data_IF_522273400158
#
_entry.id   IF_522273400158
#
_cell.length_a   1.000
_cell.length_b   1.000
_cell.length_c   1.000
_cell.angle_alpha   90.00
_cell.angle_beta   90.00
_cell.angle_gamma   90.00
#
_symmetry.space_group_name_H-M   'P 1'
#
loop_
_entity.id
_entity.type
_entity.pdbx_description
1 polymer ?
#
# COMPACT_ATOMS: atom_id res chain seq x y z
N UNK A 1 -38.17 -3.52 -6.59
CA UNK A 1 -38.02 -1.80 -6.45
C UNK A 1 -36.17 -2.14 -5.90
N UNK A 2 -35.27 -2.12 -6.55
CA UNK A 2 -33.72 -1.92 -6.29
C UNK A 2 -33.39 -0.93 -7.02
N UNK A 3 -31.64 -0.01 -6.79
CA UNK A 3 -30.98 0.27 -7.08
C UNK A 3 -31.21 1.68 -7.68
N UNK A 4 -30.92 2.66 -6.19
CA UNK A 4 -30.63 3.90 -6.19
C UNK A 4 -29.38 4.85 -5.49
N UNK A 5 -29.19 3.65 -4.48
CA UNK A 5 -28.37 4.12 -3.15
C UNK A 5 -27.10 3.77 -3.33
N UNK A 6 -27.03 2.36 -3.92
CA UNK A 6 -25.45 1.83 -4.62
C UNK A 6 -25.00 1.93 -5.61
N UNK A 7 -25.15 3.36 -6.20
CA UNK A 7 -24.57 3.75 -7.55
C UNK A 7 -23.69 5.25 -6.96
N UNK A 8 -24.11 6.26 -6.24
CA UNK A 8 -23.45 7.60 -5.97
C UNK A 8 -22.23 6.85 -5.38
N UNK A 9 -21.40 7.96 -6.15
CA UNK A 9 -19.57 7.87 -4.76
C UNK A 9 -19.88 8.13 -3.88
N UNK A 10 -20.60 9.21 -2.87
CA UNK A 10 -21.01 9.19 -1.51
C UNK A 10 -21.11 8.17 -0.53
N UNK A 11 -22.22 7.48 -1.16
CA UNK A 11 -22.10 5.91 -0.72
C UNK A 11 -20.86 5.00 -0.59
N UNK A 12 -19.79 4.86 -1.96
CA UNK A 12 -18.56 4.36 -1.90
C UNK A 12 -17.58 5.07 -1.07
N UNK A 13 -17.41 6.49 -0.69
CA UNK A 13 -16.86 7.01 -0.36
C UNK A 13 -16.97 6.89 1.24
N UNK A 14 -18.25 6.91 1.92
CA UNK A 14 -18.73 6.72 3.25
C UNK A 14 -17.99 5.90 3.95
N UNK A 15 -17.63 4.82 3.89
CA UNK A 15 -17.43 3.66 4.21
C UNK A 15 -15.85 4.08 4.49
N UNK A 16 -15.42 4.89 3.62
CA UNK A 16 -13.85 5.25 3.88
C UNK A 16 -13.21 6.45 4.76
N UNK A 17 -14.81 7.25 4.91
CA UNK A 17 -14.53 8.15 5.82
C UNK A 17 -14.56 8.04 7.41
N UNK A 18 -15.39 7.19 6.93
CA UNK A 18 -15.44 6.25 8.72
C UNK A 18 -14.47 5.13 8.81
N UNK A 19 -13.94 4.83 7.91
CA UNK A 19 -12.67 4.23 8.49
C UNK A 19 -11.07 5.03 8.91
N UNK A 20 -11.38 6.03 8.31
CA UNK A 20 -10.37 7.17 8.27
C UNK A 20 -10.28 7.69 9.63
N UNK A 21 -11.55 7.31 10.58
CA UNK A 21 -11.47 8.01 11.65
C UNK A 21 -10.84 6.55 12.83
N UNK A 22 -11.17 5.42 12.43
CA UNK A 22 -10.09 4.46 12.77
C UNK A 22 -8.70 4.27 12.60
N UNK A 23 -8.44 4.76 11.54
CA UNK A 23 -7.49 5.16 11.26
C UNK A 23 -6.75 5.89 11.98
N UNK A 24 -6.99 7.14 12.74
CA UNK A 24 -6.49 8.22 13.39
C UNK A 24 -5.99 7.90 14.05
N UNK A 25 -7.29 6.77 15.29
CA UNK A 25 -7.32 6.21 16.63
C UNK A 25 -5.94 5.60 16.78
N UNK A 26 -5.70 4.72 15.19
CA UNK A 26 -4.56 3.65 15.00
C UNK A 26 -2.88 4.30 15.43
N UNK A 27 -3.31 5.05 14.64
CA UNK A 27 -2.22 6.16 14.80
C UNK A 27 -1.86 7.08 15.91
N UNK A 28 -2.48 7.09 16.88
CA UNK A 28 -2.85 7.95 18.03
C UNK A 28 -1.85 6.80 19.12
N UNK A 29 -0.74 7.34 19.56
CA UNK A 29 -0.39 6.63 20.83
C UNK A 29 -0.85 6.29 21.98
N UNK A 30 -2.12 6.94 22.50
CA UNK A 30 -2.91 7.03 23.40
C UNK A 30 -3.83 5.30 23.38
N UNK A 31 -2.97 4.83 24.66
CA UNK A 31 -3.21 3.87 25.18
C UNK A 31 -4.71 3.26 25.43
N UNK A 32 -5.44 4.01 26.02
CA UNK A 32 -6.67 3.99 26.32
C UNK A 32 -7.91 4.29 24.83
N UNK A 33 -7.00 4.20 23.97
CA UNK A 33 -7.46 3.84 22.55
C UNK A 33 -7.38 2.98 21.76
N UNK A 34 -6.93 2.24 21.91
CA UNK A 34 -6.62 1.47 21.12
C UNK A 34 -6.88 -0.62 21.71
N UNK A 35 -8.39 -0.67 21.97
CA UNK A 35 -8.81 -1.70 22.10
C UNK A 35 -8.98 -2.21 20.40
N UNK A 36 -8.23 -2.72 20.08
CA UNK A 36 -7.90 -3.95 18.82
C UNK A 36 -9.10 -4.19 18.55
N UNK A 37 -9.69 -4.89 19.08
CA UNK A 37 -11.30 -6.19 19.37
C UNK A 37 -11.85 -5.17 19.01
N UNK A 38 -12.51 -3.81 19.50
CA UNK A 38 -13.79 -2.94 19.33
C UNK A 38 -13.28 -2.67 17.65
N UNK A 39 -12.02 -2.36 17.60
CA UNK A 39 -11.71 -1.45 16.14
C UNK A 39 -11.89 -2.50 15.08
N UNK A 40 -11.43 -3.41 15.41
CA UNK A 40 -11.86 -4.80 13.87
C UNK A 40 -13.32 -5.15 13.99
N UNK A 41 -14.12 -5.01 15.41
CA UNK A 41 -15.79 -4.93 14.91
C UNK A 41 -16.20 -4.20 14.55
N UNK A 42 -15.84 -2.79 14.68
CA UNK A 42 -16.18 -1.74 13.90
C UNK A 42 -15.66 -1.71 12.53
N UNK A 43 -14.74 -2.03 12.03
CA UNK A 43 -14.01 -2.11 10.86
C UNK A 43 -15.05 -3.41 9.94
N UNK A 44 -15.32 -4.48 10.48
CA UNK A 44 -16.41 -5.30 9.94
C UNK A 44 -17.57 -5.14 9.79
N UNK A 45 -18.42 -4.28 10.67
CA UNK A 45 -19.39 -3.47 10.72
C UNK A 45 -19.37 -2.70 9.62
N UNK A 46 -18.91 -1.84 9.38
CA UNK A 46 -18.46 -1.14 8.19
C UNK A 46 -18.47 -1.64 7.53
N UNK A 47 -17.76 -3.01 7.09
CA UNK A 47 -18.06 -3.58 5.46
C UNK A 47 -18.78 -4.41 5.63
N UNK A 48 -19.38 -4.92 6.06
CA UNK A 48 -20.98 -5.93 6.28
C UNK A 48 -21.73 -4.67 6.14
N UNK A 49 -21.83 -3.38 6.59
CA UNK A 49 -23.14 -2.48 6.63
C UNK A 49 -22.92 -2.20 4.69
N UNK A 50 -21.93 -1.98 4.14
CA UNK A 50 -21.83 -1.68 2.96
C UNK A 50 -21.62 -2.67 1.76
N UNK A 51 -22.04 -3.93 2.44
CA UNK A 51 -22.27 -5.30 1.35
C UNK A 51 -20.87 -5.62 0.39
N UNK A 52 -19.81 -5.14 1.45
CA UNK A 52 -18.37 -5.77 0.71
C UNK A 52 -18.17 -7.24 1.36
N UNK A 53 -17.44 -7.57 -0.14
CA UNK A 53 -16.86 -8.96 -0.03
C UNK A 53 -15.68 -8.94 0.98
N UNK A 54 -15.55 -9.57 2.37
CA UNK A 54 -14.33 -9.50 3.60
C UNK A 54 -13.87 -10.95 3.76
N UNK A 55 -14.07 -11.94 2.47
CA UNK A 55 -13.41 -12.71 3.19
C UNK A 55 -11.82 -13.27 2.75
N UNK A 56 -11.64 -12.37 2.25
CA UNK A 56 -9.99 -11.91 2.41
C UNK A 56 -9.41 -11.16 4.05
N UNK A 57 -10.47 -10.69 4.64
CA UNK A 57 -10.33 -9.82 5.80
C UNK A 57 -10.25 -10.94 6.79
N UNK A 58 -11.57 -11.91 6.53
CA UNK A 58 -12.36 -12.77 7.73
C UNK A 58 -10.74 -13.74 7.68
N UNK A 59 -10.08 -14.52 6.43
CA UNK A 59 -9.44 -15.64 6.46
C UNK A 59 -7.67 -14.74 7.35
N UNK A 60 -7.58 -13.29 7.29
CA UNK A 60 -6.39 -12.72 8.09
C UNK A 60 -6.75 -12.65 9.46
N UNK A 61 -8.08 -12.40 9.76
CA UNK A 61 -8.31 -12.49 11.33
C UNK A 61 -8.11 -14.26 12.00
N UNK A 62 -9.09 -14.86 11.27
CA UNK A 62 -8.53 -16.57 11.64
C UNK A 62 -6.70 -16.86 11.61
N UNK A 63 -6.28 -16.58 10.68
CA UNK A 63 -4.72 -16.55 10.79
C UNK A 63 -4.16 -16.10 11.79
N UNK A 64 -4.58 -14.83 12.34
CA UNK A 64 -4.26 -13.93 13.25
C UNK A 64 -4.79 -14.14 14.62
N UNK A 65 -5.41 -15.30 15.29
CA UNK A 65 -5.69 -16.13 16.12
C UNK A 65 -4.56 -17.33 16.79
N UNK A 66 -3.27 -17.15 16.27
CA UNK A 66 -2.37 -17.68 16.42
C UNK A 66 -1.41 -17.33 17.49
N UNK A 67 -1.15 -17.44 18.55
CA UNK A 67 -0.84 -16.42 20.02
C UNK A 67 1.02 -15.92 19.56
N UNK A 68 1.68 -16.21 18.57
CA UNK A 68 3.14 -16.18 18.20
C UNK A 68 3.42 -14.55 17.68
N UNK A 69 2.56 -13.61 17.23
CA UNK A 69 2.96 -11.85 17.13
C UNK A 69 1.30 -11.20 17.03
N UNK A 70 0.86 -11.29 18.10
CA UNK A 70 -0.29 -10.64 18.28
C UNK A 70 -0.11 -8.89 17.39
N UNK A 71 0.42 -8.05 18.06
CA UNK A 71 0.33 -7.02 17.87
C UNK A 71 0.66 -6.67 16.38
N UNK A 72 1.36 -7.32 15.61
CA UNK A 72 1.91 -7.67 13.95
C UNK A 72 1.08 -8.01 13.54
N UNK A 73 0.47 -8.95 14.03
CA UNK A 73 -1.11 -9.75 13.04
C UNK A 73 -2.56 -8.55 12.96
N UNK A 74 -2.64 -8.04 14.40
CA UNK A 74 -3.37 -6.72 14.33
C UNK A 74 -3.45 -5.24 13.09
N UNK A 75 -1.77 -5.51 13.20
CA UNK A 75 -1.72 -4.04 11.71
C UNK A 75 -1.83 -4.87 10.20
N UNK A 76 -1.62 -5.88 10.51
CA UNK A 76 -1.64 -6.88 9.32
C UNK A 76 -3.31 -6.98 8.48
N UNK A 77 -4.20 -7.08 9.52
CA UNK A 77 -5.34 -7.29 9.46
C UNK A 77 -5.97 -6.51 9.16
N UNK A 78 -5.60 -4.83 9.74
CA UNK A 78 -6.26 -3.39 9.74
C UNK A 78 -6.29 -3.06 8.32
N UNK A 79 -5.06 -3.29 7.99
CA UNK A 79 -4.55 -2.64 6.61
C UNK A 79 -5.18 -3.89 5.51
N UNK A 80 -5.44 -4.80 5.06
CA UNK A 80 -6.46 -5.90 4.70
C UNK A 80 -7.58 -5.34 4.42
N UNK A 81 -8.67 -4.42 5.71
CA UNK A 81 -9.77 -4.23 5.80
C UNK A 81 -9.60 -3.01 4.89
N UNK A 82 -8.43 -1.67 5.22
CA UNK A 82 -8.67 -0.73 4.25
C UNK A 82 -8.16 -1.45 2.73
N UNK A 83 -7.32 -2.34 2.48
CA UNK A 83 -7.36 -2.37 0.64
C UNK A 83 -8.74 -2.90 0.33
N UNK A 84 -9.57 -3.68 0.85
CA UNK A 84 -10.70 -4.15 0.87
C UNK A 84 -12.04 -2.94 -0.04
N UNK A 85 -11.55 -1.74 1.03
CA UNK A 85 -12.58 -0.45 0.92
C UNK A 85 -11.68 0.32 -0.72
N UNK A 86 -10.61 0.22 -0.81
CA UNK A 86 -9.63 0.65 -1.92
C UNK A 86 -10.44 0.01 -2.58
N UNK A 87 -10.40 -1.21 -3.36
CA UNK A 87 -10.88 -2.14 -3.75
C UNK A 87 -12.31 -2.09 -4.10
N UNK A 88 -12.80 -1.87 -3.33
CA UNK A 88 -14.26 -1.29 -4.38
C UNK A 88 -14.32 -0.01 -4.83
N UNK A 89 -13.62 1.26 -3.81
CA UNK A 89 -13.28 2.47 -4.82
C UNK A 89 -13.46 2.04 -5.95
N UNK A 90 -12.15 1.57 -6.54
CA UNK A 90 -11.63 0.88 -7.98
C UNK A 90 -12.41 0.34 -8.98
N UNK A 91 -13.22 -0.53 -7.95
CA UNK A 91 -14.38 -1.73 -9.07
C UNK A 91 -15.21 -0.16 -9.42
N UNK A 92 -15.97 0.18 -8.43
CA UNK A 92 -17.03 1.24 -8.60
C UNK A 92 -16.76 2.41 -10.11
N UNK A 93 -15.01 2.68 -9.66
CA UNK A 93 -14.74 3.72 -10.65
C UNK A 93 -14.69 3.01 -11.95
N UNK A 94 -14.33 1.53 -12.23
CA UNK A 94 -14.16 0.66 -13.44
C UNK A 94 -15.45 0.65 -14.50
N UNK A 95 -16.51 0.27 -13.19
CA UNK A 95 -18.01 0.30 -13.66
C UNK A 95 -18.78 1.19 -14.35
N UNK A 96 -18.30 2.18 -14.09
CA UNK A 96 -18.93 3.47 -14.59
C UNK A 96 -18.08 4.02 -15.74
N UNK A 97 -18.61 3.14 -16.89
CA UNK A 97 -17.82 3.14 -18.34
C UNK A 97 -18.76 4.39 -19.27
N UNK A 98 -19.52 4.76 -18.89
CA UNK A 98 -20.99 5.48 -19.94
C UNK A 98 -21.32 6.73 -19.16
N UNK A 99 -20.33 7.35 -18.42
CA UNK A 99 -20.63 8.33 -17.39
C UNK A 99 -19.36 9.54 -17.98
N UNK A 100 -19.26 10.63 -18.39
CA UNK A 100 -18.45 11.58 -18.52
C UNK A 100 -17.25 11.42 -17.37
N UNK A 101 -16.14 11.08 -17.35
CA UNK A 101 -14.94 10.53 -15.99
C UNK A 101 -15.66 10.78 -14.70
N UNK A 102 -16.11 9.37 -13.58
CA UNK A 102 -16.67 10.00 -12.25
C UNK A 102 -15.49 10.68 -11.65
N UNK A 103 -16.45 12.06 -11.43
CA UNK A 103 -15.41 13.17 -10.80
C UNK A 103 -15.22 13.14 -9.07
N UNK A 104 -14.48 12.94 -8.68
CA UNK A 104 -14.26 13.07 -7.23
C UNK A 104 -14.57 14.52 -6.60
N UNK A 105 -14.82 14.62 -5.71
CA UNK A 105 -14.52 15.92 -5.12
C UNK A 105 -12.69 16.01 -4.56
N UNK A 106 -12.53 17.02 -4.65
CA UNK A 106 -11.11 17.30 -3.59
C UNK A 106 -11.41 16.88 -2.24
N UNK A 107 -12.04 16.72 -1.34
CA UNK A 107 -12.41 16.08 -0.29
C UNK A 107 -12.38 14.73 -0.54
N UNK A 108 -13.43 13.81 -1.47
CA UNK A 108 -13.28 12.39 -1.62
C UNK A 108 -11.90 12.15 -2.14
N UNK A 109 -10.57 12.31 -2.62
CA UNK A 109 -9.93 12.61 -2.93
C UNK A 109 -8.50 12.20 -2.09
N UNK A 110 -8.80 13.02 -0.84
CA UNK A 110 -8.42 13.02 0.20
C UNK A 110 -8.50 12.57 1.66
N UNK A 111 -9.40 11.54 1.06
CA UNK A 111 -10.34 10.86 2.26
C UNK A 111 -9.28 9.70 1.52
N UNK A 112 -9.45 9.30 0.11
CA UNK A 112 -8.55 8.08 -0.56
C UNK A 112 -6.91 8.06 -0.14
N UNK A 113 -6.52 8.98 -0.04
CA UNK A 113 -5.18 9.43 0.10
C UNK A 113 -4.89 9.39 1.22
N UNK A 114 -5.93 9.92 2.56
CA UNK A 114 -4.94 9.67 4.26
C UNK A 114 -5.30 7.82 3.63
N UNK A 115 -6.36 7.37 3.23
CA UNK A 115 -6.14 5.94 4.00
C UNK A 115 -5.22 5.38 2.96
N UNK A 116 -4.77 5.52 1.76
CA UNK A 116 -3.35 4.96 0.95
C UNK A 116 -2.38 5.07 1.70
N UNK A 117 -2.25 6.49 2.14
CA UNK A 117 -1.40 7.18 3.17
C UNK A 117 -0.94 6.06 4.16
N UNK A 118 -1.96 5.74 5.03
CA UNK A 118 -1.82 4.56 6.14
C UNK A 118 -1.60 3.24 5.43
N UNK A 119 -2.02 2.69 4.38
CA UNK A 119 -1.67 1.74 3.76
C UNK A 119 -0.12 1.55 3.55
N UNK A 120 0.22 2.34 2.94
CA UNK A 120 1.88 2.85 2.35
C UNK A 120 3.19 3.15 3.52
N UNK A 121 2.88 3.45 4.61
CA UNK A 121 3.23 3.43 5.52
C UNK A 121 3.73 2.30 6.67
N UNK A 122 2.27 1.76 6.76
CA UNK A 122 2.59 0.80 7.95
C UNK A 122 2.25 -0.71 7.05
N UNK A 123 1.66 -0.84 5.60
CA UNK A 123 1.93 -1.90 4.86
C UNK A 123 3.30 -2.40 3.84
N UNK A 124 3.74 -0.87 3.67
CA UNK A 124 5.21 -0.98 2.90
C UNK A 124 6.21 -0.63 3.66
N UNK A 125 6.60 0.28 3.92
CA UNK A 125 7.47 1.27 4.74
C UNK A 125 7.87 0.45 5.99
N UNK A 126 7.04 0.28 7.22
CA UNK A 126 7.81 -0.70 8.55
C UNK A 126 8.34 -1.62 7.71
N UNK A 127 8.21 -2.59 6.53
CA UNK A 127 8.66 -3.41 6.14
C UNK A 127 10.27 -3.74 5.69
N UNK A 128 10.82 -2.58 4.78
CA UNK A 128 12.12 -2.22 4.60
C UNK A 128 12.98 -2.45 5.45
N UNK A 129 14.07 -3.29 5.04
CA UNK A 129 15.18 -3.24 5.34
C UNK A 129 16.46 -2.16 5.28
N UNK A 130 15.67 -0.80 4.72
CA UNK A 130 16.32 0.01 4.19
C UNK A 130 15.41 1.39 5.00
N UNK A 131 15.87 2.62 4.85
CA UNK A 131 15.33 4.35 5.25
C UNK A 131 14.86 4.67 3.97
N UNK A 132 13.61 4.92 3.73
CA UNK A 132 13.26 5.76 2.35
C UNK A 132 13.11 7.36 2.94
N UNK A 133 13.08 7.91 3.92
CA UNK A 133 12.96 8.99 4.76
C UNK A 133 14.02 9.26 5.58
N UNK A 134 14.35 10.65 5.57
CA UNK A 134 15.36 11.36 6.53
C UNK A 134 15.13 11.30 8.40
N UNK A 135 13.68 11.07 8.08
CA UNK A 135 12.95 11.35 9.58
C UNK A 135 12.63 10.19 10.32
N UNK A 136 12.80 8.86 9.70
CA UNK A 136 12.02 7.60 10.79
C UNK A 136 13.47 7.85 11.59
N UNK A 137 13.13 7.60 13.30
CA UNK A 137 13.93 7.28 13.62
C UNK A 137 14.07 5.83 13.33
N UNK A 138 15.73 5.70 13.83
CA UNK A 138 17.06 4.81 13.45
C UNK A 138 16.35 3.63 14.23
N UNK A 139 16.37 2.65 14.63
CA UNK A 139 16.65 1.33 15.92
C UNK A 139 15.69 1.48 16.80
N UNK A 140 14.68 1.43 16.23
CA UNK A 140 13.55 0.27 17.21
C UNK A 140 13.27 -1.01 16.44
N UNK A 141 13.22 -2.22 17.39
CA UNK A 141 13.58 -3.95 16.58
C UNK A 141 12.18 -3.45 15.13
N UNK A 142 13.26 -3.47 14.43
CA UNK A 142 12.44 -3.56 13.02
C UNK A 142 11.84 -5.26 12.94
N UNK A 143 10.45 -5.78 12.42
CA UNK A 143 9.77 -6.14 12.77
C UNK A 143 10.35 -7.08 11.25
N UNK A 144 11.00 -8.73 11.72
CA UNK A 144 11.07 -9.61 10.68
C UNK A 144 10.48 -9.12 9.23
N UNK A 145 10.79 -9.09 7.99
CA UNK A 145 10.13 -8.91 7.21
C UNK A 145 9.28 -9.91 6.77
N UNK A 146 7.83 -9.64 6.59
CA UNK A 146 7.06 -10.61 6.45
C UNK A 146 6.29 -10.25 4.73
N UNK A 147 7.55 -11.28 4.04
CA UNK A 147 7.37 -11.09 2.88
C UNK A 147 5.73 -11.09 2.12
N UNK A 148 4.78 -11.79 2.78
CA UNK A 148 3.27 -11.91 2.13
C UNK A 148 2.61 -10.79 2.65
N UNK A 149 2.99 -9.99 3.83
CA UNK A 149 2.11 -8.50 3.85
C UNK A 149 2.59 -7.48 2.71
N UNK A 150 4.07 -7.69 2.21
CA UNK A 150 4.97 -6.49 1.26
C UNK A 150 4.20 -6.90 0.27
N UNK A 151 4.01 -8.13 0.14
CA UNK A 151 3.52 -8.75 -1.53
C UNK A 151 1.90 -8.65 -1.85
N UNK A 152 1.41 -8.31 -0.85
CA UNK A 152 -0.05 -8.57 -0.63
C UNK A 152 -0.13 -6.98 -0.98
N UNK A 153 0.28 -6.03 0.12
CA UNK A 153 0.42 -4.59 -0.18
C UNK A 153 0.24 -4.09 -1.18
N UNK A 154 1.76 -4.38 -1.85
CA UNK A 154 2.33 -3.80 -2.97
C UNK A 154 1.43 -4.45 -3.90
N UNK A 155 0.92 -5.23 -4.42
CA UNK A 155 0.28 -5.93 -5.64
C UNK A 155 -1.57 -4.80 -5.21
N UNK A 156 -2.12 -5.22 -4.28
CA UNK A 156 -3.53 -4.48 -3.96
C UNK A 156 -2.55 -2.60 -4.28
N UNK A 157 -1.75 -1.92 -3.96
CA UNK A 157 -1.88 -0.57 -4.59
C UNK A 157 -1.45 -0.64 -5.90
N UNK A 158 -0.70 -1.63 -6.66
CA UNK A 158 -0.53 -1.82 -8.03
C UNK A 158 -1.86 -1.78 -8.70
N UNK A 159 -2.38 -2.71 -8.32
CA UNK A 159 -4.20 -3.39 -8.88
C UNK A 159 -4.66 -1.45 -9.08
N UNK A 160 -4.87 -1.36 -7.33
CA UNK A 160 -5.54 0.44 -7.29
C UNK A 160 -4.86 1.41 -8.46
N UNK A 161 -3.83 1.61 -8.77
CA UNK A 161 -3.49 2.00 -10.39
C UNK A 161 -3.66 1.95 -11.50
N UNK A 162 -4.68 0.75 -11.47
CA UNK A 162 -4.49 0.16 -12.91
C UNK A 162 -6.06 0.68 -13.64
N UNK A 163 -6.33 1.65 -11.96
CA UNK A 163 -7.79 3.31 -12.70
C UNK A 163 -6.85 4.33 -12.97
N UNK A 164 -7.46 5.30 -14.07
CA UNK A 164 -6.24 6.03 -14.09
C UNK A 164 -6.49 7.41 -12.75
N UNK A 165 -7.84 7.19 -12.47
CA UNK A 165 -7.83 8.43 -11.38
C UNK A 165 -7.50 8.51 -10.27
N UNK A 166 -7.30 6.95 -9.49
CA UNK A 166 -6.10 6.46 -8.31
C UNK A 166 -5.14 6.48 -8.51
N UNK A 167 -4.51 5.99 -9.79
CA UNK A 167 -3.23 6.23 -10.25
C UNK A 167 -2.86 7.56 -10.31
N UNK A 168 -3.06 8.51 -10.40
CA UNK A 168 -3.21 10.23 -10.62
C UNK A 168 -3.14 10.61 -9.01
N UNK A 169 -4.06 9.90 -7.88
CA UNK A 169 -4.03 10.26 -7.01
C UNK A 169 -2.64 9.74 -5.74
N UNK A 170 -2.30 8.60 -6.38
CA UNK A 170 -1.61 7.06 -5.78
C UNK A 170 0.01 7.85 -6.23
N UNK A 171 0.26 7.74 -7.46
CA UNK A 171 1.69 7.41 -8.11
C UNK A 171 2.30 8.84 -7.41
N UNK A 172 2.09 10.13 -7.84
CA UNK A 172 2.78 11.52 -7.10
C UNK A 172 2.97 11.33 -5.96
N UNK A 173 2.35 11.02 -4.66
CA UNK A 173 2.82 10.83 -3.53
C UNK A 173 3.83 9.51 -3.04
N UNK A 174 3.17 8.93 -3.42
CA UNK A 174 3.80 7.10 -3.04
C UNK A 174 5.31 6.46 -3.69
N UNK A 175 5.22 6.83 -5.22
CA UNK A 175 6.00 6.52 -6.29
C UNK A 175 7.06 5.57 -5.71
N UNK A 176 7.82 6.73 -4.88
CA UNK A 176 9.29 6.09 -4.35
C UNK A 176 9.01 4.49 -2.97
N UNK A 177 8.18 4.84 -2.23
CA UNK A 177 7.77 3.83 -1.67
C UNK A 177 7.26 2.73 -2.47
N UNK A 178 6.62 2.66 -3.46
CA UNK A 178 6.27 1.57 -4.00
C UNK A 178 7.85 1.00 -5.37
N UNK A 179 8.75 2.12 -4.89
CA UNK A 179 9.40 1.40 -6.23
C UNK A 179 10.57 0.89 -5.49
N UNK A 180 10.42 1.74 -4.01
CA UNK A 180 11.56 0.58 -3.18
C UNK A 180 10.58 -0.96 -2.67
N UNK A 181 9.24 -1.14 -2.64
CA UNK A 181 8.77 -2.24 -2.24
C UNK A 181 9.09 -3.53 -3.23
N UNK A 182 9.01 -2.88 -4.89
CA UNK A 182 9.30 -3.16 -5.45
C UNK A 182 11.07 -3.92 -6.02
N UNK A 183 11.71 -2.96 -5.52
CA UNK A 183 13.24 -3.48 -5.17
C UNK A 183 13.27 -4.56 -4.31
N UNK A 184 12.39 -4.27 -3.32
CA UNK A 184 12.98 -5.49 -2.31
C UNK A 184 11.80 -6.63 -2.55
N UNK A 185 11.08 -6.63 -2.86
CA UNK A 185 10.33 -8.19 -3.60
C UNK A 185 11.62 -8.47 -4.56
N UNK A 186 11.69 -7.82 -5.51
CA UNK A 186 12.55 -8.47 -7.04
C UNK A 186 13.92 -8.51 -6.30
N UNK A 187 14.77 -8.16 -5.13
CA UNK A 187 15.88 -8.28 -5.22
C UNK A 187 16.57 -8.46 -4.19
N UNK A 188 16.09 -8.46 -2.95
CA UNK A 188 16.47 -8.54 -1.42
C UNK A 188 16.46 -10.05 -1.20
N UNK A 189 17.75 -10.38 -0.64
CA UNK A 189 17.97 -12.02 -0.57
C UNK A 189 16.80 -12.74 0.12
N UNK A 190 16.18 -11.77 1.38
CA UNK A 190 15.49 -12.47 1.84
C UNK A 190 13.76 -12.58 0.99
N UNK A 191 13.41 -11.78 0.52
CA UNK A 191 12.55 -11.91 -0.10
C UNK A 191 12.66 -12.97 -1.41
N UNK A 192 13.91 -13.04 -2.13
CA UNK A 192 13.83 -13.78 -3.36
C UNK A 192 13.94 -15.40 -2.96
N UNK A 193 14.44 -15.65 -1.85
CA UNK A 193 14.16 -17.02 -1.19
C UNK A 193 12.55 -17.54 -0.73
N UNK A 194 11.70 -16.74 -0.62
CA UNK A 194 10.47 -16.83 -0.86
C UNK A 194 9.66 -16.33 -2.17
N UNK A 195 10.05 -16.30 -2.65
CA UNK A 195 9.40 -15.59 -4.66
C UNK A 195 9.71 -16.64 -5.62
N UNK A 196 8.57 -17.00 -5.98
CA UNK A 196 8.63 -17.91 -7.16
C UNK A 196 9.00 -17.05 -8.62
N UNK A 197 9.56 -17.82 -9.74
CA UNK A 197 10.60 -16.98 -10.84
C UNK A 197 8.94 -16.02 -11.38
N UNK A 198 7.77 -16.33 -11.41
CA UNK A 198 7.02 -16.07 -12.06
C UNK A 198 6.14 -14.33 -11.23
N UNK A 199 6.18 -14.86 -10.27
CA UNK A 199 5.81 -13.43 -8.90
C UNK A 199 7.27 -12.56 -9.57
N UNK A 200 8.71 -12.80 -9.18
CA UNK A 200 9.74 -11.97 -9.47
C UNK A 200 9.32 -11.49 -11.06
N UNK A 201 9.16 -11.92 -11.70
CA UNK A 201 8.37 -11.73 -13.20
C UNK A 201 7.81 -10.49 -13.24
N UNK A 202 6.60 -10.78 -12.34
CA UNK A 202 5.92 -9.89 -12.22
C UNK A 202 6.18 -8.10 -12.01
N UNK A 203 6.67 -8.38 -10.87
CA UNK A 203 7.13 -7.05 -10.13
C UNK A 203 8.06 -6.68 -11.19
N UNK A 204 9.00 -7.26 -11.57
CA UNK A 204 10.02 -6.87 -12.22
C UNK A 204 9.35 -5.56 -13.45
N UNK A 205 8.45 -6.46 -13.87
CA UNK A 205 7.91 -6.00 -15.16
C UNK A 205 6.61 -4.87 -14.60
N UNK A 206 5.98 -4.52 -13.51
CA UNK A 206 5.67 -3.12 -12.68
C UNK A 206 6.72 -2.53 -12.72
N UNK A 207 7.67 -2.84 -12.16
CA UNK A 207 8.84 -2.11 -12.07
C UNK A 207 9.46 -0.99 -12.91
N UNK A 208 9.62 -1.83 -13.94
CA UNK A 208 9.81 -1.35 -15.35
C UNK A 208 8.93 -0.18 -15.64
N UNK A 209 7.67 -0.58 -15.53
CA UNK A 209 6.64 0.46 -16.40
C UNK A 209 6.90 1.57 -15.16
N UNK A 210 6.98 1.33 -13.68
CA UNK A 210 6.83 2.36 -13.13
C UNK A 210 8.01 3.64 -13.52
N UNK A 211 9.12 3.24 -13.94
CA UNK A 211 10.20 3.73 -14.07
C UNK A 211 10.15 4.46 -15.72
N UNK A 212 9.43 3.33 -16.19
CA UNK A 212 10.12 3.80 -17.60
C UNK A 212 8.58 4.46 -18.36
N UNK A 213 7.12 4.28 -18.10
CA UNK A 213 6.06 5.10 -18.35
C UNK A 213 5.46 5.95 -17.45
N UNK A 214 5.64 5.87 -16.15
CA UNK A 214 4.92 6.98 -14.92
C UNK A 214 5.40 7.50 -14.27
N UNK A 215 6.96 8.05 -14.73
CA UNK A 215 7.79 8.76 -14.13
C UNK A 215 8.48 9.25 -15.16
N UNK A 216 8.72 11.04 -14.66
CA UNK A 216 10.12 11.76 -15.61
C UNK A 216 11.11 10.88 -15.52
N UNK A 217 12.42 11.06 -15.72
CA UNK A 217 13.39 9.96 -16.05
C UNK A 217 14.11 10.91 -14.90
N UNK A 218 14.15 12.08 -14.75
CA UNK A 218 15.01 13.06 -13.50
C UNK A 218 14.15 12.33 -11.98
N UNK A 219 13.15 12.03 -12.41
CA UNK A 219 12.02 11.44 -10.91
C UNK A 219 12.79 10.52 -10.38
N UNK A 220 12.72 9.30 -11.65
CA UNK A 220 13.22 8.31 -10.89
C UNK A 220 14.53 8.52 -10.81
N UNK A 221 15.41 9.18 -11.48
CA UNK A 221 17.14 9.21 -11.08
C UNK A 221 16.95 9.54 -9.47
N UNK A 222 16.11 10.34 -9.27
CA UNK A 222 16.02 11.21 -7.83
C UNK A 222 15.67 9.92 -7.07
N UNK A 223 14.88 9.53 -7.02
CA UNK A 223 14.21 8.37 -6.12
C UNK A 223 15.48 7.02 -6.28
N UNK A 224 15.82 6.88 -6.75
CA UNK A 224 16.88 5.57 -6.84
C UNK A 224 18.03 6.53 -6.34
N UNK A 225 18.27 7.27 -6.37
CA UNK A 225 19.57 7.38 -5.41
C UNK A 225 18.75 8.21 -4.72
N UNK A 226 18.05 8.60 -3.92
CA UNK A 226 16.98 8.70 -2.63
C UNK A 226 17.51 7.26 -1.78
N UNK A 227 16.74 6.21 -2.38
CA UNK A 227 16.90 4.89 -2.20
C UNK A 227 18.19 4.50 -1.78
N UNK A 228 19.08 4.74 -2.73
CA UNK A 228 20.40 3.92 -3.03
C UNK A 228 21.23 4.62 -1.23
N UNK A 229 20.62 5.93 -0.88
CA UNK A 229 21.20 6.45 0.01
C UNK A 229 22.34 7.28 -0.17
N UNK A 230 22.13 9.02 -0.08
CA UNK A 230 23.40 9.28 -0.45
C UNK A 230 24.72 9.19 0.38
N UNK A 231 24.23 8.63 1.67
CA UNK A 231 25.68 8.16 2.97
C UNK A 231 25.60 6.77 2.97
N UNK A 232 26.55 6.07 2.36
CA UNK A 232 27.16 4.83 2.46
C UNK A 232 26.91 4.07 3.81
N UNK A 233 25.85 4.60 4.95
CA UNK A 233 26.06 3.65 6.68
C UNK A 233 24.31 3.40 6.04
N UNK A 234 23.60 3.63 5.36
CA UNK A 234 21.78 3.24 5.87
C UNK A 234 21.14 2.30 4.97
N UNK A 235 21.88 2.10 3.52
CA UNK A 235 21.70 1.56 2.23
C UNK A 235 21.93 0.26 2.24
N UNK A 236 21.08 -1.17 2.18
CA UNK A 236 22.00 -2.79 1.83
C UNK A 236 22.23 -2.82 0.55
N UNK A 237 24.09 -3.29 1.03
CA UNK A 237 24.68 -3.64 -0.59
C UNK A 237 23.61 -4.42 -1.60
N UNK A 238 23.03 -5.04 -1.69
CA UNK A 238 21.59 -5.35 -2.63
C UNK A 238 21.34 -3.93 -3.03
N UNK A 239 20.59 -3.10 -2.72
CA UNK A 239 19.81 -2.17 -3.04
C UNK A 239 20.68 -1.38 -3.67
N UNK A 240 22.00 -0.45 -3.35
CA UNK A 240 22.83 0.02 -3.90
C UNK A 240 23.01 -0.57 -5.37
N UNK A 241 23.32 -2.09 -5.68
CA UNK A 241 23.84 -2.73 -6.89
C UNK A 241 22.59 -2.65 -7.61
N UNK A 242 21.51 -2.86 -7.48
CA UNK A 242 20.82 -2.58 -8.34
C UNK A 242 19.95 -1.52 -8.76
N UNK A 243 20.13 -0.63 -7.72
CA UNK A 243 19.37 1.20 -8.04
C UNK A 243 20.61 1.48 -9.29
N UNK A 244 21.73 0.94 -8.35
CA UNK A 244 23.49 1.47 -9.86
C UNK A 244 22.68 0.85 -10.99
N UNK A 245 22.36 -0.27 -11.16
CA UNK A 245 21.84 -1.19 -12.16
C UNK A 245 20.77 -0.59 -13.27
N UNK A 246 20.19 0.24 -12.68
CA UNK A 246 19.19 0.36 -13.00
C UNK A 246 18.97 2.13 -13.55
N UNK A 247 19.72 2.47 -12.88
CA UNK A 247 19.98 4.15 -13.08
C UNK A 247 21.19 4.08 -14.71
N UNK A 248 22.31 3.03 -14.22
CA UNK A 248 23.04 3.23 -15.73
C UNK A 248 22.29 2.64 -16.95
N UNK A 249 21.05 2.11 -17.00
CA UNK A 249 20.44 1.53 -17.76
C UNK A 249 19.36 2.71 -18.53
N UNK A 250 19.14 3.79 -17.67
CA UNK A 250 18.15 4.80 -18.12
C UNK A 250 18.73 5.86 -18.24
N UNK A 251 20.15 5.92 -17.81
CA UNK A 251 20.98 7.53 -18.97
C UNK A 251 21.68 6.76 -19.70
N UNK A 252 21.49 5.85 -20.40
CA UNK A 252 22.26 5.23 -21.43
C UNK A 252 21.11 4.75 -22.69
N UNK A 253 20.09 5.64 -22.63
CA UNK A 253 18.88 5.45 -23.59
C UNK A 253 18.49 6.88 -23.86
#
# INVERSE_FOLDING_TARGET
MSSSCNTSMECVIAPIVKLNKLVTIQVSEDDNAKDYENQLNEMKEILNSHELQIDEFENRIKCCQHPMNMDYCKTSVFVTGCLTMLSNVKTHLMAVKDDPTPVLSVSQEQEIVLLVHFIVNTGLVRHFDFQVTVSTPCAEERPQCRYEDLNFCTRQIISLCENDLLRRLILPKFLLQLIGALLMLSYSPECRMQIEKDQRMFFLSKLTVLITKWSKLHDVAYNLLVLQGSRKRSSPPWLQKHCGNILSKCLLR
#
